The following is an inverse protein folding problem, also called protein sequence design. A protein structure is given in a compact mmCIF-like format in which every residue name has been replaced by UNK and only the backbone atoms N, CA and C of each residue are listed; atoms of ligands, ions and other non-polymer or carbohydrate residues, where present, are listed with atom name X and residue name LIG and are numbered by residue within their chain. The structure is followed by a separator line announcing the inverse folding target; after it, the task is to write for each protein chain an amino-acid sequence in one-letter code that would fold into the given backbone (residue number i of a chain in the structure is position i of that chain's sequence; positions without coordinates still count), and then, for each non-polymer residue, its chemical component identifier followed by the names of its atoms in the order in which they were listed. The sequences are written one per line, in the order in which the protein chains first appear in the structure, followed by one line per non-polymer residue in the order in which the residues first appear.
data_IF_607813478698
#
_entry.id   IF_607813478698
#
_cell.length_a   1.000
_cell.length_b   1.000
_cell.length_c   1.000
_cell.angle_alpha   90.00
_cell.angle_beta   90.00
_cell.angle_gamma   90.00
#
_symmetry.space_group_name_H-M   'P 1'
#
loop_
_entity.id
_entity.type
_entity.pdbx_description
1 polymer ?
#
# COMPACT_ATOMS: atom_id res chain seq x y z
N UNK A 1 16.49 -7.34 2.11
CA UNK A 1 15.25 -7.23 2.38
C UNK A 1 14.56 -6.32 1.16
N UNK A 2 13.58 -7.05 0.69
CA UNK A 2 12.86 -6.57 -0.48
C UNK A 2 11.65 -5.79 0.62
N UNK A 3 11.57 -4.51 -0.08
CA UNK A 3 10.83 -3.22 0.85
C UNK A 3 9.94 -3.01 -1.06
N UNK A 4 9.01 -3.15 -0.99
CA UNK A 4 8.19 -2.75 -2.35
C UNK A 4 6.75 -2.02 -1.84
N UNK A 5 6.58 -1.19 -2.77
CA UNK A 5 5.02 -0.09 -2.53
C UNK A 5 4.22 -0.39 -4.05
N UNK A 6 2.70 -1.08 -3.63
CA UNK A 6 1.92 -0.59 -4.20
C UNK A 6 1.81 0.61 -4.91
N UNK A 7 1.53 0.72 -6.29
CA UNK A 7 0.81 1.75 -6.92
C UNK A 7 -0.01 1.41 -7.83
N UNK A 8 -1.39 2.83 -8.29
CA UNK A 8 -2.17 2.79 -8.71
C UNK A 8 -2.65 3.78 -9.08
N UNK A 9 -3.33 4.05 -10.07
CA UNK A 9 -4.00 5.35 -10.63
C UNK A 9 -4.88 5.96 -10.06
N UNK A 10 -4.82 7.64 -9.71
CA UNK A 10 -5.13 8.45 -8.25
C UNK A 10 -4.24 7.55 -7.26
N UNK A 11 -3.16 7.29 -6.59
CA UNK A 11 -2.23 6.78 -5.79
C UNK A 11 -2.00 8.95 -5.20
N UNK A 12 -2.04 8.97 -3.42
CA UNK A 12 -0.81 9.76 -2.73
C UNK A 12 0.14 10.08 -3.13
N UNK A 13 0.70 11.39 -4.21
CA UNK A 13 1.77 11.00 -4.66
C UNK A 13 2.95 10.94 -2.93
N UNK A 14 2.24 12.42 -2.22
CA UNK A 14 3.08 12.18 -0.92
C UNK A 14 2.97 11.05 -0.40
N UNK A 15 1.82 10.01 0.13
CA UNK A 15 2.57 8.80 0.78
C UNK A 15 3.15 7.81 0.07
N UNK A 16 3.49 7.74 -1.17
CA UNK A 16 4.60 7.44 -1.91
C UNK A 16 5.66 7.95 -1.89
N UNK A 17 6.02 8.48 -2.25
CA UNK A 17 7.22 9.85 -2.51
C UNK A 17 8.10 9.66 -1.24
N UNK A 18 7.30 10.35 0.15
CA UNK A 18 7.91 10.43 0.98
C UNK A 18 8.49 8.92 1.78
N UNK A 19 7.52 8.37 1.56
CA UNK A 19 7.89 6.69 2.58
C UNK A 19 9.44 6.29 1.65
N UNK A 20 9.13 6.16 0.03
CA UNK A 20 10.19 6.02 -0.73
C UNK A 20 11.31 6.26 -0.74
N UNK A 21 11.66 7.89 -0.38
CA UNK A 21 12.93 8.09 -0.42
C UNK A 21 13.79 8.01 1.32
N UNK A 22 12.68 7.70 1.83
CA UNK A 22 13.31 7.21 3.04
C UNK A 22 13.73 5.30 3.40
N UNK A 23 13.33 4.93 2.53
CA UNK A 23 13.61 3.22 2.07
C UNK A 23 14.93 3.44 0.95
N UNK A 24 14.90 4.69 0.15
CA UNK A 24 15.79 4.92 -0.52
C UNK A 24 16.81 5.45 0.24
N UNK A 25 17.43 5.98 0.83
CA UNK A 25 18.33 6.22 2.29
C UNK A 25 18.63 5.08 3.00
N UNK A 26 17.80 4.30 3.08
CA UNK A 26 18.62 3.31 3.68
C UNK A 26 19.00 1.83 3.16
N UNK A 27 18.79 1.66 1.48
CA UNK A 27 19.30 1.17 0.86
C UNK A 27 20.79 1.40 0.35
N UNK A 28 20.98 2.94 0.02
CA UNK A 28 22.21 3.64 0.34
C UNK A 28 23.35 3.32 0.99
N UNK A 29 22.41 2.90 2.36
CA UNK A 29 23.29 2.81 3.55
C UNK A 29 23.42 0.63 3.95
N UNK A 30 23.23 0.02 2.74
CA UNK A 30 22.80 -1.42 2.60
C UNK A 30 22.36 -2.22 3.39
N UNK A 31 21.09 -1.38 4.13
CA UNK A 31 20.17 -1.78 5.06
C UNK A 31 19.00 -2.77 4.25
N UNK A 32 18.61 -2.59 3.19
CA UNK A 32 17.69 -3.60 2.28
C UNK A 32 18.45 -2.82 1.02
N UNK A 33 17.46 -3.74 -0.19
CA UNK A 33 17.24 -3.29 -1.29
C UNK A 33 16.73 -2.27 -1.80
N UNK A 34 17.20 -1.45 -3.30
CA UNK A 34 16.11 -0.23 -3.79
C UNK A 34 14.97 -1.05 -3.79
N UNK A 35 13.80 0.33 -3.17
CA UNK A 35 12.85 0.00 -3.52
C UNK A 35 12.35 -0.63 -4.86
N UNK A 36 11.28 -0.92 -4.63
CA UNK A 36 10.32 -1.02 -6.11
C UNK A 36 8.48 -0.65 -5.85
N UNK A 37 8.73 -0.52 -7.27
CA UNK A 37 7.02 -0.49 -7.21
C UNK A 37 6.35 -1.45 -8.35
N UNK A 38 5.17 -2.15 -7.34
CA UNK A 38 4.23 -2.86 -8.02
C UNK A 38 2.84 -2.16 -8.54
N UNK A 39 2.59 -2.53 -9.46
CA UNK A 39 1.57 -1.52 -10.29
C UNK A 39 0.04 -2.48 -9.91
N UNK A 40 -1.22 -2.09 -9.40
CA UNK A 40 -2.55 -2.85 -9.77
C UNK A 40 -2.87 -2.43 -11.07
N UNK A 41 -2.51 -1.53 -11.93
CA UNK A 41 -3.56 -1.09 -13.37
C UNK A 41 -2.09 -1.55 -14.10
N UNK A 42 -1.98 -0.16 -15.21
CA UNK A 42 -0.95 -0.08 -16.40
C UNK A 42 -0.07 -0.08 -15.30
N UNK A 43 1.07 -0.26 -16.12
CA UNK A 43 2.89 0.00 -15.46
C UNK A 43 3.54 1.30 -15.56
N UNK A 44 2.45 2.07 -16.11
CA UNK A 44 2.94 3.87 -16.05
C UNK A 44 1.16 4.61 -15.26
N UNK A 45 0.79 4.22 -14.25
CA UNK A 45 -0.23 4.61 -13.67
C UNK A 45 0.31 6.14 -13.31
N UNK A 46 -1.06 6.92 -13.30
CA UNK A 46 -0.77 8.34 -12.51
C UNK A 46 -1.39 8.73 -11.32
N UNK A 47 -0.80 9.39 -10.66
CA UNK A 47 -0.81 10.24 -9.42
C UNK A 47 -2.12 10.88 -8.99
N UNK A 48 -2.83 10.82 -8.25
CA UNK A 48 -3.88 11.96 -7.98
C UNK A 48 -3.52 13.35 -8.33
N UNK A 49 -2.63 14.00 -8.27
CA UNK A 49 -2.42 15.30 -8.88
C UNK A 49 -1.67 15.48 -10.12
N UNK A 50 -1.26 14.04 -10.92
CA UNK A 50 -0.85 13.92 -12.35
C UNK A 50 0.51 13.52 -12.40
N UNK A 51 1.06 13.32 -11.11
CA UNK A 51 2.65 12.55 -11.32
C UNK A 51 2.19 11.15 -12.11
N UNK A 52 3.76 10.96 -12.77
CA UNK A 52 3.73 9.50 -13.33
C UNK A 52 4.25 8.67 -13.04
N UNK A 53 4.27 7.40 -12.60
CA UNK A 53 5.13 6.87 -12.16
C UNK A 53 5.54 5.61 -13.54
N UNK A 54 6.63 4.82 -13.53
CA UNK A 54 6.91 3.88 -13.87
C UNK A 54 7.81 2.38 -13.10
N UNK A 55 6.33 1.64 -13.05
CA UNK A 55 6.27 0.26 -12.00
C UNK A 55 7.29 -0.72 -12.59
N UNK A 56 8.05 -1.07 -11.60
CA UNK A 56 9.23 -2.38 -12.11
C UNK A 56 8.23 -3.45 -11.93
N UNK A 57 6.78 -3.93 -11.32
CA UNK A 57 5.72 -5.27 -11.77
C UNK A 57 4.75 -4.85 -11.74
N UNK A 58 4.19 -5.61 -12.72
CA UNK A 58 2.65 -5.70 -12.15
C UNK A 58 2.11 -6.79 -11.06
N UNK A 59 1.05 -6.47 -10.38
CA UNK A 59 1.04 -7.04 -9.72
C UNK A 59 0.80 -8.83 -9.44
N UNK A 60 0.37 -9.27 -10.87
CA UNK A 60 0.46 -10.66 -11.35
C UNK A 60 1.50 -11.17 -11.55
N UNK A 61 2.57 -10.56 -11.20
CA UNK A 61 4.04 -11.22 -11.64
C UNK A 61 4.31 -11.57 -9.90
N UNK A 62 5.50 -13.08 -10.16
CA UNK A 62 5.65 -13.49 -9.43
C UNK A 62 6.40 -13.11 -8.11
N UNK A 63 6.60 -12.04 -8.16
CA UNK A 63 7.48 -11.65 -6.81
C UNK A 63 6.98 -10.82 -5.73
N UNK A 64 7.69 -11.65 -4.75
CA UNK A 64 7.47 -11.46 -3.41
C UNK A 64 8.54 -10.46 -2.59
N UNK A 65 7.81 -9.46 -1.92
CA UNK A 65 8.65 -8.50 -1.07
C UNK A 65 8.71 -9.07 0.68
N UNK A 66 9.93 -8.72 1.36
CA UNK A 66 9.21 -8.89 2.54
C UNK A 66 8.66 -7.68 3.69
N UNK A 67 9.06 -6.72 2.80
CA UNK A 67 8.06 -5.60 3.29
C UNK A 67 7.17 -5.04 2.35
N UNK A 68 5.76 -4.89 2.90
CA UNK A 68 4.80 -4.21 1.34
C UNK A 68 4.28 -2.86 2.03
N UNK A 69 4.41 -1.39 1.29
CA UNK A 69 4.05 -0.68 1.43
C UNK A 69 2.59 -0.11 0.56
N UNK A 70 1.33 0.10 1.45
CA UNK A 70 -0.23 0.32 0.99
C UNK A 70 -0.15 2.03 0.96
N UNK A 71 0.15 2.69 0.30
CA UNK A 71 0.05 4.38 -0.22
C UNK A 71 -1.73 4.56 0.20
N UNK A 72 -1.89 5.52 0.23
CA UNK A 72 -3.59 6.17 0.28
C UNK A 72 -3.50 6.77 -1.53
N UNK A 73 -4.77 7.61 -1.35
CA UNK A 73 -4.98 8.17 -2.63
C UNK A 73 -6.41 7.92 -2.73
N UNK A 74 -7.47 8.50 -3.44
CA UNK A 74 -8.88 7.97 -4.49
C UNK A 74 -9.10 7.07 -5.00
N UNK A 75 -7.45 6.39 -5.81
CA UNK A 75 -7.60 5.27 -6.60
C UNK A 75 -7.75 4.12 -5.19
N UNK A 76 -6.86 4.21 -4.24
CA UNK A 76 -7.07 3.13 -3.03
C UNK A 76 -8.71 2.19 -3.05
N UNK A 77 -9.69 3.42 -2.83
CA UNK A 77 -11.48 2.78 -2.90
C UNK A 77 -12.03 2.25 -4.50
N UNK A 78 -11.41 2.78 -5.47
CA UNK A 78 -11.38 1.99 -6.85
C UNK A 78 -11.22 0.50 -6.64
N UNK A 79 -9.53 0.34 -6.60
CA UNK A 79 -8.86 -0.53 -6.43
C UNK A 79 -9.21 -1.93 -5.25
N UNK A 80 -9.97 -1.42 -3.97
CA UNK A 80 -10.11 -2.21 -2.74
C UNK A 80 -11.74 -2.98 -3.60
N UNK A 81 -12.05 -2.52 -4.85
CA UNK A 81 -13.84 -3.63 -5.32
C UNK A 81 -13.35 -4.53 -6.34
N UNK A 82 -11.63 -4.84 -6.92
CA UNK A 82 -11.21 -5.50 -7.60
C UNK A 82 -10.97 -6.53 -7.05
N UNK A 83 -11.32 -7.82 -6.82
CA UNK A 83 -11.40 -8.73 -6.33
C UNK A 83 -9.87 -10.17 -6.33
N UNK A 84 -9.22 -9.43 -7.80
CA UNK A 84 -7.98 -10.07 -7.89
C UNK A 84 -7.14 -9.20 -6.89
N UNK A 85 -7.28 -7.64 -6.66
CA UNK A 85 -5.85 -6.94 -6.06
C UNK A 85 -6.51 -7.16 -4.86
N UNK A 86 -7.69 -7.71 -3.92
CA UNK A 86 -7.74 -8.18 -2.66
C UNK A 86 -7.45 -9.75 -2.51
N UNK A 87 -7.63 -10.47 -3.23
CA UNK A 87 -6.59 -11.92 -3.01
C UNK A 87 -5.11 -12.12 -3.18
N UNK A 88 -4.72 -10.90 -4.46
CA UNK A 88 -3.16 -10.80 -4.51
C UNK A 88 -3.06 -10.13 -2.50
N UNK A 89 -3.13 -8.99 -2.22
CA UNK A 89 -3.33 -8.43 -0.99
C UNK A 89 -2.81 -9.37 0.28
N UNK A 90 -4.18 -10.64 0.23
CA UNK A 90 -4.51 -11.51 1.02
C UNK A 90 -3.49 -12.91 1.28
N UNK A 91 -2.69 -12.92 0.26
CA UNK A 91 -1.87 -14.24 -0.17
C UNK A 91 -0.33 -13.53 -0.38
N UNK A 92 -0.25 -12.01 -0.46
CA UNK A 92 1.32 -11.68 -0.59
C UNK A 92 1.70 -11.29 1.34
N UNK A 93 0.15 -10.64 1.81
CA UNK A 93 0.64 -10.79 3.39
C UNK A 93 1.20 -11.82 4.26
N UNK A 94 0.72 -13.10 3.41
CA UNK A 94 0.53 -14.59 4.76
C UNK A 94 2.67 -14.51 3.66
N UNK A 95 3.16 -13.93 3.15
CA UNK A 95 4.60 -14.19 3.19
C UNK A 95 5.33 -13.01 3.66
N UNK A 96 5.27 -11.83 3.76
CA UNK A 96 5.42 -10.61 4.05
C UNK A 96 6.47 -10.40 5.93
N UNK A 97 7.22 -10.06 6.08
CA UNK A 97 7.45 -9.59 7.34
C UNK A 97 6.40 -8.60 7.82
N UNK A 98 5.94 -7.65 6.90
CA UNK A 98 5.04 -6.34 7.33
C UNK A 98 4.41 -5.74 6.37
N UNK A 99 2.98 -5.85 6.17
CA UNK A 99 2.32 -4.87 5.32
C UNK A 99 1.91 -3.71 5.99
N UNK A 100 2.44 -2.50 5.86
CA UNK A 100 2.23 -1.33 6.16
C UNK A 100 1.11 -0.17 5.15
N UNK A 101 0.14 0.62 5.88
CA UNK A 101 -0.58 1.13 4.64
C UNK A 101 -0.30 2.75 5.28
N UNK A 102 -0.91 3.47 4.71
CA UNK A 102 -0.67 5.10 4.75
C UNK A 102 -1.69 5.46 3.98
N UNK A 103 -2.02 6.71 4.85
CA UNK A 103 -3.47 7.57 4.79
C UNK A 103 -4.77 6.40 4.34
N UNK A 104 -5.08 6.78 3.47
CA UNK A 104 -6.36 5.99 2.67
C UNK A 104 -5.96 4.61 2.45
N UNK A 105 -4.96 4.29 1.82
CA UNK A 105 -4.28 2.74 1.65
C UNK A 105 -5.12 1.79 2.50
N UNK A 106 -5.06 2.05 3.67
CA UNK A 106 -6.47 1.52 5.07
C UNK A 106 -7.32 0.64 4.43
N UNK A 107 -7.77 0.93 3.54
CA UNK A 107 -9.41 0.61 2.63
C UNK A 107 -9.15 -0.63 1.65
N UNK A 108 -7.71 -0.85 1.52
CA UNK A 108 -7.73 -1.93 0.76
C UNK A 108 -6.87 -3.11 1.94
N UNK A 109 -6.65 -2.93 2.91
CA UNK A 109 -5.80 -3.59 4.22
C UNK A 109 -7.27 -3.61 4.37
N UNK A 110 -8.25 -2.91 4.99
CA UNK A 110 -9.46 -3.59 5.73
C UNK A 110 -10.55 -4.72 5.16
N UNK A 111 -10.54 -4.16 3.49
CA UNK A 111 -11.36 -5.18 2.13
C UNK A 111 -10.47 -6.25 2.43
N UNK A 112 -9.01 -6.14 2.28
CA UNK A 112 -8.15 -7.97 2.64
C UNK A 112 -8.52 -8.44 3.95
N UNK A 113 -9.18 -7.66 5.24
CA UNK A 113 -9.15 -8.55 6.51
C UNK A 113 -8.03 -8.27 7.25
N UNK A 114 -6.90 -7.67 6.17
CA UNK A 114 -5.54 -7.49 7.60
C UNK A 114 -5.11 -6.85 8.93
N UNK A 115 -6.64 -5.55 8.79
CA UNK A 115 -6.50 -5.16 10.53
C UNK A 115 -7.20 -5.73 11.39
N UNK A 116 -7.56 -6.84 11.16
CA UNK A 116 -8.37 -7.88 12.12
C UNK A 116 -7.59 -7.73 13.56
N UNK A 117 -8.64 -7.35 14.79
CA UNK A 117 -7.81 -7.60 15.87
C UNK A 117 -6.49 -6.72 16.47
N UNK A 118 -6.54 -5.43 15.42
CA UNK A 118 -5.36 -4.59 15.24
C UNK A 118 -5.67 -3.19 16.00
N UNK A 119 -4.60 -2.94 16.22
CA UNK A 119 -4.60 -1.20 16.43
C UNK A 119 -4.52 -0.07 15.50
N UNK A 120 -5.36 0.33 14.95
CA UNK A 120 -5.46 1.06 13.85
C UNK A 120 -5.62 2.36 13.52
N UNK A 121 -5.15 3.20 12.28
CA UNK A 121 -5.39 4.54 12.09
C UNK A 121 -5.40 4.84 11.33
N UNK A 122 -5.99 5.70 10.33
CA UNK A 122 -5.71 6.72 8.82
C UNK A 122 -5.74 8.03 8.75
N UNK A 123 -5.96 8.63 8.02
CA UNK A 123 -6.40 10.03 7.58
C UNK A 123 -7.35 10.48 8.34
N UNK A 124 -7.23 11.72 8.51
CA UNK A 124 -8.28 12.00 10.22
C UNK A 124 -9.34 11.85 9.77
N UNK A 125 -9.72 12.20 8.23
CA UNK A 125 -11.15 12.76 7.67
C UNK A 125 -11.82 11.19 7.56
N UNK A 126 -10.90 10.53 7.80
CA UNK A 126 -11.91 8.72 7.58
C UNK A 126 -11.92 7.84 9.12
N UNK A 127 -11.48 8.72 10.23
CA UNK A 127 -11.06 7.66 10.90
C UNK A 127 -13.09 7.21 11.80
N UNK A 128 -14.14 8.45 11.24
CA UNK A 128 -15.29 7.81 11.68
C UNK A 128 -16.02 6.58 10.77
N UNK A 129 -15.03 6.54 9.43
CA UNK A 129 -15.40 5.53 8.30
C UNK A 129 -14.88 4.21 9.25
N UNK A 130 -13.52 4.22 9.87
CA UNK A 130 -12.54 3.14 10.52
C UNK A 130 -13.02 2.68 11.63
N UNK A 131 -13.90 3.20 12.67
CA UNK A 131 -14.63 3.23 13.76
C UNK A 131 -15.87 2.55 13.53
N UNK A 132 -16.70 2.31 12.54
CA UNK A 132 -17.48 1.47 11.76
C UNK A 132 -17.28 -0.18 11.96
N UNK A 133 -15.59 -0.41 11.82
CA UNK A 133 -15.29 -1.04 11.85
C UNK A 133 -15.04 -2.25 13.44
N UNK A 134 -15.87 -3.48 14.15
CA UNK A 134 -16.06 -3.54 15.12
C UNK A 134 -14.67 -4.32 15.24
N UNK A 135 -14.01 -5.02 14.18
CA UNK A 135 -12.79 -5.68 14.42
C UNK A 135 -11.71 -5.22 14.66
N UNK A 136 -11.63 -4.15 14.78
CA UNK A 136 -10.13 -3.03 14.88
C UNK A 136 -10.56 -2.02 16.23
N UNK A 137 -9.30 -2.12 17.02
CA UNK A 137 -9.09 -0.67 18.06
C UNK A 137 -8.39 0.44 17.19
N UNK A 138 -9.14 1.52 17.07
CA UNK A 138 -8.94 2.94 16.19
C UNK A 138 -7.86 3.52 17.53
N UNK A 139 -6.92 4.01 16.96
CA UNK A 139 -5.87 4.77 17.34
C UNK A 139 -5.91 6.47 16.62
N UNK A 140 -6.31 7.31 17.45
CA UNK A 140 -6.12 8.76 17.39
C UNK A 140 -4.77 9.38 17.59
#
# INVERSE_FOLDING_TARGET
MKIYFLIYDKVEELDLVGSWELIGLLAEKGLCEKPKLISLNSMTPSGEHGMRFSADYHFTDPVQPDVLFVPGGSGARIAMEDIDVINYLKKTAENCHSVLSICTGMYLMQKAGLFKHKKVTTHWAFLEHLKKDNTVTVVE
#
